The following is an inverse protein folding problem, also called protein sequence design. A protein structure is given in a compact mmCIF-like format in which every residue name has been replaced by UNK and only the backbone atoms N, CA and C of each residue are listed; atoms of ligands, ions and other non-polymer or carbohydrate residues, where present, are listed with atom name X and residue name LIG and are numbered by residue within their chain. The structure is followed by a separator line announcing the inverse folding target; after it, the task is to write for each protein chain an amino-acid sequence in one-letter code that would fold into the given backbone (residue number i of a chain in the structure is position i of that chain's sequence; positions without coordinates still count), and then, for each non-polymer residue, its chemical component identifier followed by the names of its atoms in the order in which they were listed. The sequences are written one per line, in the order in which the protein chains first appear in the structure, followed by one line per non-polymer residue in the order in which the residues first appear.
data_IF_773331861230
#
_entry.id   IF_773331861230
#
_cell.length_a   1.000
_cell.length_b   1.000
_cell.length_c   1.000
_cell.angle_alpha   90.00
_cell.angle_beta   90.00
_cell.angle_gamma   90.00
#
_symmetry.space_group_name_H-M   'P 1'
#
loop_
_entity.id
_entity.type
_entity.pdbx_description
1 polymer ?
#
# COMPACT_ATOMS: atom_id res chain seq x y z
N UNK A 1 -6.21 -0.72 -3.38
CA UNK A 1 -7.83 -0.75 -2.99
C UNK A 1 -7.49 0.48 -1.27
N UNK A 2 -8.15 1.09 -0.86
CA UNK A 2 -8.08 1.55 0.25
C UNK A 2 -8.80 0.56 1.49
N UNK A 3 -8.35 1.01 2.68
CA UNK A 3 -8.54 0.67 4.14
C UNK A 3 -9.11 1.24 4.98
N UNK A 4 -10.11 0.86 5.94
CA UNK A 4 -10.34 2.24 6.73
C UNK A 4 -10.68 1.82 8.02
N UNK A 5 -10.80 2.29 9.15
CA UNK A 5 -10.75 1.83 10.45
C UNK A 5 -11.51 2.64 11.02
N UNK A 6 -12.60 2.39 12.20
CA UNK A 6 -13.09 3.04 13.18
C UNK A 6 -12.80 4.61 13.52
N UNK A 7 -11.24 4.50 14.11
CA UNK A 7 -10.32 5.46 14.27
C UNK A 7 -10.15 6.46 13.31
N UNK A 8 -10.47 6.35 12.06
CA UNK A 8 -10.40 7.35 11.07
C UNK A 8 -8.70 6.72 10.42
N UNK A 9 -7.99 5.82 10.83
CA UNK A 9 -6.89 5.65 10.13
C UNK A 9 -6.90 5.09 8.81
N UNK A 10 -6.10 4.87 7.69
CA UNK A 10 -6.62 4.66 6.33
C UNK A 10 -5.52 3.94 6.10
N UNK A 11 -5.44 3.11 5.18
CA UNK A 11 -4.03 2.18 4.29
C UNK A 11 -4.51 2.28 3.20
N UNK A 12 -3.72 1.38 2.42
CA UNK A 12 -3.94 0.40 0.75
C UNK A 12 -3.60 -0.14 0.48
N UNK A 13 -4.01 -1.27 0.37
CA UNK A 13 -3.46 -2.57 -0.54
C UNK A 13 -3.55 -2.33 -1.76
N UNK A 14 -2.41 -2.93 -2.94
CA UNK A 14 -2.24 -3.47 -4.12
C UNK A 14 -2.33 -4.71 -4.40
N UNK A 15 -2.80 -5.37 -5.42
CA UNK A 15 -2.40 -7.02 -5.05
C UNK A 15 -2.30 -7.41 -6.85
N UNK A 16 -0.34 -7.85 -6.58
CA UNK A 16 -0.27 -8.33 -8.36
C UNK A 16 0.33 -9.56 -8.02
N UNK A 17 0.68 -10.20 -9.03
CA UNK A 17 0.91 -11.67 -8.76
C UNK A 17 2.49 -11.72 -9.26
N UNK A 18 3.31 -11.24 -9.28
CA UNK A 18 4.54 -10.97 -9.90
C UNK A 18 5.01 -9.50 -9.37
N UNK A 19 6.24 -9.74 -8.62
CA UNK A 19 7.03 -8.29 -8.31
C UNK A 19 7.66 -7.67 -9.33
N UNK A 20 7.47 -7.70 -10.49
CA UNK A 20 8.12 -7.22 -11.97
C UNK A 20 7.22 -6.06 -11.56
N UNK A 21 5.42 -5.90 -11.51
CA UNK A 21 4.22 -5.17 -11.73
C UNK A 21 4.65 -3.97 -10.07
N UNK A 22 5.14 -4.28 -9.19
CA UNK A 22 5.81 -3.52 -8.08
C UNK A 22 6.31 -2.12 -8.00
N UNK A 23 6.76 -1.91 -9.10
CA UNK A 23 6.65 -0.14 -9.86
C UNK A 23 5.87 0.25 -9.95
N UNK A 24 5.07 -0.25 -10.86
CA UNK A 24 3.99 -0.01 -10.92
C UNK A 24 2.52 0.22 -10.25
N UNK A 25 2.35 -1.11 -8.86
CA UNK A 25 1.66 -0.53 -8.00
C UNK A 25 1.96 0.51 -6.94
N UNK A 26 2.90 0.65 -6.99
CA UNK A 26 3.89 1.49 -5.78
C UNK A 26 3.54 3.02 -6.02
N UNK A 27 3.70 3.15 -7.54
CA UNK A 27 3.38 4.78 -7.91
C UNK A 27 1.87 4.90 -7.70
N UNK A 28 0.65 3.83 -8.37
CA UNK A 28 -0.56 4.04 -7.91
C UNK A 28 -0.87 4.01 -6.80
N UNK A 29 -0.55 3.66 -5.49
CA UNK A 29 -0.72 3.80 -4.10
C UNK A 29 -0.13 5.44 -4.12
N UNK A 30 0.78 5.68 -4.53
CA UNK A 30 1.38 7.00 -4.10
C UNK A 30 0.21 7.85 -4.79
N UNK A 31 -0.10 7.85 -5.57
CA UNK A 31 -1.04 8.69 -6.39
C UNK A 31 -2.11 8.52 -5.66
N UNK A 32 -2.51 7.32 -5.03
CA UNK A 32 -4.12 7.21 -4.20
C UNK A 32 -3.96 8.33 -3.24
N UNK A 33 -2.39 8.63 -2.09
CA UNK A 33 -2.37 9.31 -1.10
C UNK A 33 -2.21 10.26 -1.23
N UNK A 34 -1.57 10.74 -2.65
CA UNK A 34 -1.26 12.47 -2.97
C UNK A 34 -2.76 12.68 -3.37
N UNK A 35 -3.83 11.95 -4.01
CA UNK A 35 -5.18 12.56 -4.07
C UNK A 35 -5.84 12.86 -2.89
N UNK A 36 -5.72 11.62 -2.04
CA UNK A 36 -6.56 11.63 -0.57
C UNK A 36 -5.79 13.30 0.20
N UNK A 37 -4.52 13.03 0.37
CA UNK A 37 -4.21 14.56 0.92
C UNK A 37 -4.00 15.63 0.15
N UNK A 38 -4.92 16.18 -1.37
CA UNK A 38 -5.81 17.25 -1.96
C UNK A 38 -6.67 17.49 -1.21
N UNK A 39 -7.47 16.13 -0.83
CA UNK A 39 -8.47 16.77 0.22
C UNK A 39 -8.95 17.25 0.93
N UNK A 40 -9.21 18.70 0.59
CA UNK A 40 -9.03 19.32 2.46
C UNK A 40 -10.20 19.00 3.45
N UNK A 41 -11.15 18.14 2.84
CA UNK A 41 -12.31 17.68 3.83
C UNK A 41 -11.55 16.34 4.36
N UNK A 42 -10.43 15.72 4.23
CA UNK A 42 -9.37 14.62 4.69
C UNK A 42 -9.35 14.67 6.18
N UNK A 43 -9.89 13.54 7.11
CA UNK A 43 -9.74 14.39 8.45
C UNK A 43 -8.41 13.11 8.56
N UNK A 44 -7.81 12.51 8.25
CA UNK A 44 -6.04 11.75 7.98
C UNK A 44 -6.08 11.87 6.46
N UNK A 45 -4.45 12.66 6.49
CA UNK A 45 -4.48 12.76 5.12
C UNK A 45 -3.52 11.74 4.89
N UNK A 46 -2.34 11.13 5.88
CA UNK A 46 -1.57 10.15 6.03
C UNK A 46 -1.74 8.95 6.22
N UNK A 47 -1.65 7.99 4.71
CA UNK A 47 -1.54 6.49 5.28
C UNK A 47 -0.96 5.84 6.50
N UNK A 48 -1.58 5.31 7.34
CA UNK A 48 -0.69 4.59 8.14
C UNK A 48 -0.27 3.26 7.66
N UNK A 49 -0.93 2.86 6.42
CA UNK A 49 0.19 1.75 5.84
C UNK A 49 0.36 1.57 3.84
N UNK A 50 1.09 1.63 3.23
CA UNK A 50 0.89 0.92 1.77
C UNK A 50 1.91 -0.03 1.63
N UNK A 51 0.89 -1.03 0.99
CA UNK A 51 1.63 -2.47 0.75
C UNK A 51 0.54 -2.57 -0.93
N UNK A 52 2.24 -3.69 -1.67
CA UNK A 52 1.63 -3.99 -2.74
C UNK A 52 1.89 -5.64 -2.00
N UNK A 53 0.66 -6.83 -1.95
CA UNK A 53 0.76 -7.79 -2.13
C UNK A 53 1.08 -8.76 -3.17
N UNK A 54 2.13 -9.52 -3.13
CA UNK A 54 2.96 -10.44 -4.32
C UNK A 54 2.46 -11.79 -4.50
N UNK A 55 2.03 -12.41 -4.96
CA UNK A 55 1.82 -14.10 -5.09
C UNK A 55 3.26 -14.79 -4.92
N UNK A 56 4.36 -13.68 -5.65
CA UNK A 56 5.53 -14.64 -5.63
C UNK A 56 6.98 -13.61 -5.31
N UNK A 57 7.41 -13.54 -3.99
CA UNK A 57 8.20 -12.68 -3.98
C UNK A 57 9.42 -13.24 -2.93
N UNK A 58 10.78 -12.64 -2.87
CA UNK A 58 11.99 -13.48 -2.10
C UNK A 58 11.80 -13.39 -0.71
N UNK A 59 11.45 -12.16 -0.02
CA UNK A 59 11.67 -11.60 1.17
C UNK A 59 10.01 -10.38 1.34
N UNK A 60 9.82 -10.01 2.45
CA UNK A 60 9.16 -8.66 2.92
C UNK A 60 9.72 -7.54 2.89
N UNK A 61 10.03 -6.25 1.95
CA UNK A 61 10.95 -5.24 2.05
C UNK A 61 9.81 -4.21 2.18
N UNK A 62 10.32 -3.38 2.53
CA UNK A 62 10.36 -1.26 2.22
C UNK A 62 10.50 -0.77 0.75
N UNK A 63 10.13 -0.45 0.37
CA UNK A 63 10.90 0.64 -0.73
C UNK A 63 11.40 1.89 -0.27
N UNK A 64 12.23 2.44 -0.61
CA UNK A 64 12.28 3.85 -0.73
C UNK A 64 11.47 4.53 -0.25
N UNK A 65 10.41 4.75 -0.93
CA UNK A 65 9.21 5.46 -0.67
C UNK A 65 8.41 5.05 0.35
N UNK A 66 8.77 4.33 0.81
CA UNK A 66 7.93 4.12 2.29
C UNK A 66 6.78 2.66 2.17
N UNK A 67 6.83 2.07 0.65
CA UNK A 67 5.61 1.00 0.72
C UNK A 67 6.24 0.07 0.73
N UNK A 68 5.47 -0.73 1.38
CA UNK A 68 5.79 -2.11 1.67
C UNK A 68 5.35 -3.31 0.31
N UNK A 69 6.24 -3.94 0.43
CA UNK A 69 6.12 -5.30 -0.56
C UNK A 69 6.51 -6.49 0.35
N UNK A 70 4.82 -7.42 0.45
CA UNK A 70 4.50 -8.27 1.17
C UNK A 70 4.05 -10.03 0.16
N UNK A 71 4.94 -10.96 0.22
CA UNK A 71 4.73 -11.94 -0.38
C UNK A 71 3.40 -12.64 0.25
N UNK A 72 2.82 -13.09 -0.38
CA UNK A 72 1.10 -13.55 0.25
C UNK A 72 1.62 -14.85 1.14
N UNK A 73 2.56 -15.54 1.15
CA UNK A 73 3.23 -16.57 1.72
C UNK A 73 3.84 -15.89 2.99
N UNK A 74 3.99 -14.80 3.31
CA UNK A 74 4.52 -14.24 4.35
C UNK A 74 3.59 -13.82 5.30
N UNK A 75 2.20 -13.58 5.17
CA UNK A 75 1.56 -13.41 5.90
C UNK A 75 0.71 -14.61 7.01
N UNK A 76 1.06 -14.70 8.36
CA UNK A 76 0.68 -15.53 9.13
C UNK A 76 -0.60 -15.78 9.43
N UNK A 77 -0.85 -17.57 9.81
CA UNK A 77 -2.54 -17.74 10.51
C UNK A 77 -2.67 -17.31 11.47
#
# INVERSE_FOLDING_TARGET
MPVELPDERWGAIEVKLSEEKVPAAERNLLRLRDKIARNPAARNENPSFLAVLVGKASFCRRTPNGVFVVPITELGA
#
